data_IF_557500480265
#
_entry.id   IF_557500480265
#
_cell.length_a   1.000
_cell.length_b   1.000
_cell.length_c   1.000
_cell.angle_alpha   90.00
_cell.angle_beta   90.00
_cell.angle_gamma   90.00
#
_symmetry.space_group_name_H-M   'P 1'
#
loop_
_entity.id
_entity.type
_entity.pdbx_description
1 polymer ?
#
# COMPACT_ATOMS: atom_id res chain seq x y z
N UNK A 1 -17.18 -23.44 12.11
CA UNK A 1 -16.23 -22.50 12.05
C UNK A 1 -16.52 -21.44 13.00
N UNK A 2 -15.30 -21.04 13.77
CA UNK A 2 -15.58 -19.34 14.66
C UNK A 2 -15.51 -18.44 13.61
N UNK A 3 -16.74 -17.70 13.90
CA UNK A 3 -17.34 -16.66 13.88
C UNK A 3 -16.06 -15.62 14.12
N UNK A 4 -15.38 -14.87 12.47
CA UNK A 4 -13.76 -13.69 13.11
C UNK A 4 -14.83 -12.45 13.26
N UNK A 5 -15.60 -12.64 15.15
CA UNK A 5 -15.48 -11.26 15.35
C UNK A 5 -14.40 -10.57 16.08
N UNK A 6 -13.33 -9.94 15.10
CA UNK A 6 -12.42 -9.13 15.73
C UNK A 6 -12.72 -8.43 17.05
N UNK A 7 -11.92 -9.03 18.35
CA UNK A 7 -12.71 -8.35 19.61
C UNK A 7 -12.66 -7.19 19.80
N UNK A 8 -13.16 -6.56 20.26
CA UNK A 8 -13.78 -4.82 20.97
C UNK A 8 -12.26 -3.78 20.84
N UNK A 9 -11.14 -4.84 21.59
CA UNK A 9 -9.53 -5.09 22.10
C UNK A 9 -8.78 -4.02 20.73
N UNK A 10 -9.52 -4.93 20.09
CA UNK A 10 -8.44 -5.08 18.65
C UNK A 10 -8.91 -4.04 17.57
N UNK A 11 -9.94 -3.49 17.34
CA UNK A 11 -11.01 -2.73 17.14
C UNK A 11 -10.45 -1.32 17.36
N UNK A 12 -10.67 -1.23 18.87
CA UNK A 12 -9.82 -0.04 19.99
C UNK A 12 -8.38 0.36 19.71
N UNK A 13 -7.64 -0.97 19.13
CA UNK A 13 -6.03 -0.79 19.28
C UNK A 13 -5.59 -0.41 17.87
N UNK A 14 -6.86 -0.91 16.75
CA UNK A 14 -6.50 -0.27 15.56
C UNK A 14 -7.21 1.29 15.90
N UNK A 15 -8.02 1.86 16.26
CA UNK A 15 -8.62 3.02 16.80
C UNK A 15 -7.42 3.94 17.33
N UNK A 16 -6.62 3.18 17.29
CA UNK A 16 -5.28 4.11 18.38
C UNK A 16 -4.17 4.17 17.66
N UNK A 17 -4.39 3.64 16.95
CA UNK A 17 -3.09 3.41 15.54
C UNK A 17 -3.81 4.47 14.82
N UNK A 18 -3.77 5.54 15.09
CA UNK A 18 -3.92 6.88 13.62
C UNK A 18 -2.74 5.92 12.33
N UNK A 19 -2.91 5.04 11.67
CA UNK A 19 -1.72 5.38 10.37
C UNK A 19 -1.76 6.68 10.16
N UNK A 20 -0.46 7.35 10.32
CA UNK A 20 -0.25 8.90 9.53
C UNK A 20 1.01 8.55 8.42
N UNK A 21 0.24 8.24 7.42
CA UNK A 21 1.31 7.78 5.70
C UNK A 21 0.82 9.27 5.36
N UNK A 22 0.44 10.32 5.84
CA UNK A 22 0.59 11.54 5.03
C UNK A 22 1.82 11.85 4.86
N UNK A 23 2.41 13.08 4.62
CA UNK A 23 3.37 13.97 4.58
C UNK A 23 3.56 14.24 5.72
N UNK A 24 5.14 13.52 6.61
CA UNK A 24 5.11 13.74 7.80
C UNK A 24 6.16 12.67 8.38
N UNK A 25 6.02 12.74 9.85
CA UNK A 25 7.07 11.65 10.42
C UNK A 25 5.97 10.49 11.09
N UNK A 26 5.92 9.23 10.84
CA UNK A 26 5.84 8.45 11.99
C UNK A 26 6.58 7.41 12.97
N UNK A 27 6.55 7.27 13.96
CA UNK A 27 7.44 6.06 15.14
C UNK A 27 6.67 5.70 15.01
N UNK A 28 7.93 4.18 14.69
CA UNK A 28 7.83 2.95 15.35
C UNK A 28 8.32 2.66 16.49
N UNK A 29 7.99 1.54 17.34
CA UNK A 29 8.82 1.10 18.56
C UNK A 29 10.21 1.26 18.32
N UNK A 30 10.71 1.16 17.32
CA UNK A 30 12.49 1.05 17.04
C UNK A 30 13.15 2.04 15.62
N UNK A 31 11.84 2.54 15.13
CA UNK A 31 12.27 3.32 13.77
C UNK A 31 11.48 4.59 14.15
N UNK A 32 12.06 5.90 13.20
CA UNK A 32 11.32 6.85 12.81
C UNK A 32 11.02 6.89 11.57
N UNK A 33 10.10 7.38 11.07
CA UNK A 33 9.71 7.01 9.32
C UNK A 33 9.35 8.41 9.06
N UNK A 34 9.98 9.26 7.61
CA UNK A 34 9.97 10.00 7.48
C UNK A 34 9.74 9.91 6.13
N UNK A 35 8.19 10.77 5.30
CA UNK A 35 7.44 10.07 4.44
C UNK A 35 7.67 11.76 3.43
N UNK A 36 8.11 11.48 2.14
CA UNK A 36 8.42 12.88 1.16
C UNK A 36 7.55 12.56 0.28
N UNK A 37 6.18 13.01 -0.15
CA UNK A 37 5.42 13.26 -1.21
C UNK A 37 5.80 14.19 -2.36
N UNK A 38 5.52 14.17 -3.59
CA UNK A 38 4.83 14.38 -4.96
C UNK A 38 3.57 14.15 -5.11
N UNK A 39 2.43 15.34 -5.04
CA UNK A 39 1.07 15.24 -4.96
C UNK A 39 0.48 13.62 -3.97
N UNK A 40 0.46 12.78 -4.50
CA UNK A 40 -0.16 11.64 -4.49
C UNK A 40 0.78 10.25 -4.33
N UNK A 41 1.93 10.45 -5.01
CA UNK A 41 3.01 9.74 -5.24
C UNK A 41 4.48 9.76 -4.15
N UNK A 42 4.07 8.77 -3.35
CA UNK A 42 5.52 8.72 -2.58
C UNK A 42 6.96 8.70 -2.97
N UNK A 43 7.39 9.61 -3.13
CA UNK A 43 9.20 9.81 -3.42
C UNK A 43 10.34 9.46 -3.14
N UNK A 44 10.64 9.33 -1.31
CA UNK A 44 11.46 8.90 -0.41
C UNK A 44 10.60 8.50 0.42
N UNK A 45 11.14 7.59 1.38
CA UNK A 45 11.16 7.51 2.58
C UNK A 45 12.55 7.50 3.39
N UNK A 46 12.56 8.18 4.72
CA UNK A 46 13.82 7.67 5.13
C UNK A 46 13.19 7.05 6.79
N UNK A 47 14.09 5.96 7.02
CA UNK A 47 13.75 5.33 7.98
C UNK A 47 14.94 5.61 9.00
N UNK A 48 14.83 5.92 10.45
CA UNK A 48 15.67 6.41 11.01
C UNK A 48 15.56 5.51 12.37
N UNK A 49 16.59 4.63 12.20
CA UNK A 49 17.31 3.34 13.77
C UNK A 49 18.40 3.41 13.77
N UNK A 50 19.12 2.66 14.10
CA UNK A 50 20.03 2.03 14.31
C UNK A 50 21.55 3.02 13.50
N UNK A 51 20.60 2.43 12.60
CA UNK A 51 21.58 3.46 10.77
C UNK A 51 20.16 3.70 10.01
N UNK A 52 20.51 5.18 9.24
CA UNK A 52 19.32 5.70 8.52
C UNK A 52 19.56 5.01 7.07
N UNK A 53 18.21 4.73 6.77
CA UNK A 53 18.17 3.90 5.86
C UNK A 53 16.98 4.64 4.51
N UNK A 54 17.74 5.22 3.59
CA UNK A 54 16.75 6.15 2.22
C UNK A 54 16.54 5.12 1.22
N UNK A 55 14.88 5.02 1.44
CA UNK A 55 14.04 4.43 -0.20
C UNK A 55 13.53 5.22 -0.98
N UNK A 56 14.28 5.49 -2.08
CA UNK A 56 13.28 6.11 -3.11
C UNK A 56 12.03 5.26 -4.19
N UNK A 57 11.57 6.07 -4.74
CA UNK A 57 10.51 5.82 -5.59
C UNK A 57 10.44 6.39 -7.05
N UNK A 58 10.65 6.10 -7.76
CA UNK A 58 10.52 6.58 -9.32
C UNK A 58 9.15 6.41 -9.79
N UNK A 59 8.43 7.47 -9.83
CA UNK A 59 6.84 7.32 -10.70
C UNK A 59 7.09 7.92 -11.91
N UNK A 60 6.26 7.11 -12.66
CA UNK A 60 6.11 7.77 -14.66
C UNK A 60 4.25 7.40 -14.46
N UNK A 61 3.94 7.98 -15.95
CA UNK A 61 2.06 7.40 -16.30
C UNK A 61 2.02 5.97 -15.67
N UNK A 62 0.81 6.12 -14.58
CA UNK A 62 -0.11 5.09 -14.42
C UNK A 62 -1.45 4.76 -15.01
N UNK A 63 -2.23 3.97 -14.53
CA UNK A 63 -3.31 3.05 -15.73
C UNK A 63 -4.38 4.07 -16.36
N UNK A 64 -4.13 5.72 -15.96
CA UNK A 64 -4.85 6.47 -17.21
C UNK A 64 -4.04 7.44 -18.04
N UNK A 65 -2.61 7.14 -17.90
CA UNK A 65 -2.11 7.80 -19.09
C UNK A 65 -1.39 9.35 -18.52
N UNK A 66 -1.75 9.08 -17.41
CA UNK A 66 -0.94 10.38 -16.85
C UNK A 66 -0.23 10.33 -15.76
N UNK A 67 0.50 10.85 -14.81
CA UNK A 67 1.03 10.92 -13.76
C UNK A 67 0.81 9.99 -12.52
N UNK A 68 -1.05 10.91 -12.50
CA UNK A 68 -1.73 10.62 -11.05
C UNK A 68 -3.02 10.20 -11.23
N UNK A 69 -3.48 10.46 -12.31
CA UNK A 69 -4.99 10.63 -12.86
C UNK A 69 -5.81 8.68 -12.31
N UNK A 70 -4.69 7.80 -11.97
CA UNK A 70 -5.46 6.49 -11.77
C UNK A 70 -5.27 6.34 -10.08
N UNK A 71 -4.58 7.63 -9.16
CA UNK A 71 -3.49 7.56 -8.25
C UNK A 71 -2.53 6.56 -8.40
N UNK A 72 -1.38 6.63 -9.49
CA UNK A 72 -0.29 6.08 -9.55
C UNK A 72 -0.36 4.37 -9.60
N UNK A 73 -1.62 4.20 -9.55
CA UNK A 73 -1.80 2.50 -9.90
C UNK A 73 -1.12 2.20 -11.73
N UNK A 74 -0.20 0.97 -11.04
CA UNK A 74 0.82 0.43 -12.40
C UNK A 74 2.05 1.81 -12.63
N UNK A 75 1.90 3.00 -11.98
CA UNK A 75 2.81 4.00 -12.53
C UNK A 75 4.80 3.82 -11.13
N UNK A 76 4.43 2.84 -10.69
CA UNK A 76 5.73 2.97 -9.90
C UNK A 76 6.64 2.38 -11.09
N UNK A 77 7.67 3.21 -11.30
CA UNK A 77 9.11 2.69 -12.46
C UNK A 77 9.94 1.93 -11.66
N UNK A 78 10.52 2.00 -10.73
CA UNK A 78 12.05 2.11 -9.74
C UNK A 78 11.59 1.83 -8.30
N UNK A 79 12.19 1.06 -7.74
CA UNK A 79 12.49 1.40 -6.05
C UNK A 79 13.93 1.42 -6.22
N UNK A 80 14.38 1.99 -4.60
CA UNK A 80 15.96 2.36 -4.61
C UNK A 80 15.91 2.36 -2.98
N UNK A 81 16.24 1.08 -2.83
CA UNK A 81 16.93 0.52 -1.50
C UNK A 81 18.46 0.50 -1.48
N UNK A 82 18.84 1.25 -0.09
CA UNK A 82 20.13 1.07 0.30
C UNK A 82 21.40 1.36 -1.11
N UNK A 83 20.48 1.97 -2.58
CA UNK A 83 21.47 1.82 -3.78
C UNK A 83 21.23 0.91 -4.30
N UNK A 84 20.54 -0.06 -4.33
CA UNK A 84 20.06 -0.52 -5.43
C UNK A 84 18.87 -0.59 -5.85
N UNK A 85 18.66 -0.85 -7.10
CA UNK A 85 17.52 -0.73 -7.63
C UNK A 85 16.51 -1.67 -8.12
N UNK A 86 15.26 -1.92 -7.80
CA UNK A 86 14.98 -3.10 -8.09
C UNK A 86 12.93 -2.20 -8.74
N UNK A 87 12.68 -3.17 -9.93
CA UNK A 87 11.54 -2.92 -10.85
C UNK A 87 10.24 -3.60 -10.65
N UNK A 88 9.55 -3.31 -10.53
CA UNK A 88 8.08 -3.65 -10.08
C UNK A 88 7.61 -4.29 -11.57
N UNK A 89 6.66 -5.43 -11.84
CA UNK A 89 5.60 -6.27 -12.42
C UNK A 89 4.73 -6.07 -12.08
N UNK A 90 3.96 -5.95 -12.74
CA UNK A 90 2.24 -5.73 -12.62
C UNK A 90 1.25 -7.04 -13.50
N UNK A 91 0.50 -7.19 -12.32
CA UNK A 91 -0.89 -7.96 -13.85
C UNK A 91 -1.58 -6.62 -14.14
N UNK A 92 -2.92 -7.24 -14.58
CA UNK A 92 -3.46 -6.26 -15.45
C UNK A 92 -4.69 -4.95 -14.28
N UNK A 93 -4.21 -5.61 -13.23
CA UNK A 93 -5.07 -4.64 -12.55
C UNK A 93 -4.45 -3.82 -12.07
N UNK A 94 -3.12 -3.57 -12.16
CA UNK A 94 -2.31 -2.53 -11.67
C UNK A 94 -1.50 -3.21 -10.37
N UNK A 95 -1.23 -4.45 -9.64
CA UNK A 95 -1.50 -5.27 -8.70
C UNK A 95 0.29 -5.59 -9.40
N UNK A 96 1.24 -5.44 -7.95
CA UNK A 96 2.24 -5.45 -8.42
C UNK A 96 2.44 -6.65 -7.67
N UNK A 97 3.30 -7.87 -8.38
CA UNK A 97 3.52 -9.33 -8.08
C UNK A 97 4.54 -9.84 -8.08
N UNK A 98 5.57 -9.11 -8.97
CA UNK A 98 7.09 -9.27 -7.71
C UNK A 98 7.65 -8.24 -8.54
N UNK A 99 9.52 -8.15 -7.74
CA UNK A 99 10.29 -7.06 -7.97
C UNK A 99 11.49 -7.96 -8.93
N UNK A 100 12.05 -7.41 -9.32
CA UNK A 100 13.47 -7.67 -9.79
C UNK A 100 14.38 -6.94 -9.90
N UNK A 101 15.80 -7.17 -9.30
CA UNK A 101 16.69 -6.55 -9.40
C UNK A 101 17.47 -6.39 -10.61
N UNK A 102 18.86 -5.28 -10.79
CA UNK A 102 19.28 -4.70 -12.32
C UNK A 102 19.98 -6.16 -12.96
N UNK A 103 19.70 -7.46 -11.77
CA UNK A 103 20.55 -8.73 -13.08
C UNK A 103 19.09 -9.02 -13.48
N UNK A 104 18.10 -8.67 -13.20
CA UNK A 104 16.94 -9.77 -13.46
C UNK A 104 16.61 -10.89 -12.49
N UNK A 105 16.82 -10.51 -11.46
CA UNK A 105 16.89 -11.92 -10.06
C UNK A 105 15.68 -11.13 -9.55
N UNK A 106 14.61 -12.36 -9.48
CA UNK A 106 13.46 -11.98 -8.62
C UNK A 106 13.76 -12.02 -7.28
N UNK A 107 13.30 -10.76 -6.80
CA UNK A 107 13.82 -10.29 -5.13
C UNK A 107 12.53 -10.51 -4.30
N UNK A 108 11.43 -10.61 -4.88
CA UNK A 108 10.27 -10.99 -4.09
C UNK A 108 9.18 -10.91 -5.25
N UNK A 109 7.94 -11.70 -4.60
CA UNK A 109 7.04 -12.13 -5.05
C UNK A 109 6.05 -11.85 -4.17
N UNK A 110 4.47 -11.58 -4.70
CA UNK A 110 3.40 -11.62 -4.43
C UNK A 110 2.24 -12.09 -4.79
N UNK A 111 1.28 -12.75 -4.35
CA UNK A 111 -0.30 -13.53 -4.89
C UNK A 111 -1.20 -13.00 -4.03
N UNK A 112 -2.32 -12.12 -4.42
CA UNK A 112 -3.35 -11.57 -4.02
C UNK A 112 -4.98 -12.55 -3.99
N UNK A 113 -5.53 -12.46 -2.92
CA UNK A 113 -6.86 -12.82 -3.26
C UNK A 113 -7.75 -11.18 -4.27
N UNK A 114 -8.75 -11.66 -4.62
CA UNK A 114 -9.63 -10.64 -5.43
C UNK A 114 -9.90 -9.03 -4.51
N UNK A 115 -9.68 -9.37 -3.47
CA UNK A 115 -9.63 -8.09 -2.38
C UNK A 115 -8.09 -7.48 -1.70
N UNK A 116 -7.33 -7.90 -2.40
CA UNK A 116 -6.07 -7.65 -2.03
C UNK A 116 -5.35 -8.05 -0.80
N UNK A 117 -5.78 -9.22 0.10
CA UNK A 117 -4.90 -9.59 1.08
C UNK A 117 -3.91 -10.41 0.45
N UNK A 118 -2.82 -10.38 1.05
CA UNK A 118 -1.41 -11.06 0.89
C UNK A 118 -1.84 -12.84 1.10
N UNK A 119 -2.21 -13.63 0.27
CA UNK A 119 -2.32 -15.20 0.40
C UNK A 119 -0.87 -16.13 0.15
N UNK A 120 0.26 -15.60 -0.50
CA UNK A 120 1.19 -16.04 -1.06
C UNK A 120 2.57 -14.66 -1.25
N UNK A 121 3.76 -14.91 -0.45
CA UNK A 121 4.72 -13.83 -1.02
C UNK A 121 5.92 -14.65 -0.32
N UNK A 122 7.16 -14.64 -1.31
CA UNK A 122 8.40 -15.02 -1.48
C UNK A 122 9.51 -14.22 -1.74
N UNK A 123 10.90 -14.11 -1.59
CA UNK A 123 11.68 -13.60 -1.72
C UNK A 123 12.74 -13.50 -0.74
N UNK A 124 13.81 -12.70 -1.19
CA UNK A 124 14.93 -12.48 0.25
C UNK A 124 13.84 -10.63 0.83
N UNK A 125 13.54 -10.40 0.31
CA UNK A 125 13.05 -8.46 0.12
C UNK A 125 11.61 -8.77 0.01
N UNK A 126 11.07 -9.85 0.37
CA UNK A 126 9.41 -9.49 -0.19
C UNK A 126 8.96 -8.94 1.37
N UNK A 127 9.58 -8.42 2.27
CA UNK A 127 8.75 -8.07 3.51
C UNK A 127 9.37 -6.32 3.53
N UNK A 128 10.55 -6.10 2.07
CA UNK A 128 11.00 -4.63 2.06
C UNK A 128 10.44 -3.82 1.41
N UNK A 129 9.31 -4.04 0.78
CA UNK A 129 8.43 -3.62 -0.40
C UNK A 129 7.37 -3.32 0.10
N UNK A 130 7.26 -1.65 -0.09
CA UNK A 130 6.17 -1.43 0.67
C UNK A 130 4.34 -1.10 -0.29
N UNK A 131 5.26 -1.36 -1.97
CA UNK A 131 3.70 -0.83 -2.88
C UNK A 131 3.93 -2.40 -3.01
N UNK A 132 2.14 -2.60 -3.16
CA UNK A 132 1.67 -3.61 -3.64
C UNK A 132 0.42 -4.17 -4.13
N UNK A 133 -0.31 -4.34 -3.30
CA UNK A 133 -1.71 -4.41 -4.08
C UNK A 133 -2.19 -3.15 -4.83
N UNK A 134 -3.06 -2.63 -5.99
CA UNK A 134 -3.14 -1.72 -6.04
C UNK A 134 -1.78 -0.49 -6.16
N UNK A 135 -0.88 -1.02 -6.35
CA UNK A 135 0.37 -0.26 -6.44
C UNK A 135 0.48 0.64 -4.85
N UNK A 136 -0.32 0.03 -3.71
CA UNK A 136 -0.58 1.43 -2.83
C UNK A 136 0.35 0.86 -1.69
N UNK A 137 0.98 2.00 -1.45
CA UNK A 137 1.64 1.52 0.68
C UNK A 137 1.12 0.63 1.37
N UNK A 138 1.58 -0.32 1.21
CA UNK A 138 1.13 -1.33 2.40
C UNK A 138 1.90 -0.78 3.95
N UNK A 139 0.99 -1.16 4.82
CA UNK A 139 1.74 -0.51 6.20
C UNK A 139 1.97 -1.89 6.84
N UNK A 140 2.87 -2.73 7.01
CA UNK A 140 2.79 -4.58 7.65
C UNK A 140 2.43 -3.99 9.27
N UNK A 141 2.68 -2.98 10.36
CA UNK A 141 2.54 -3.29 11.28
C UNK A 141 0.61 -2.91 11.30
N UNK A 142 0.21 -2.07 10.15
CA UNK A 142 -1.15 -2.17 10.51
C UNK A 142 -1.97 -3.52 9.94
N UNK A 143 -1.17 -3.48 8.76
CA UNK A 143 -2.34 -4.75 7.80
C UNK A 143 -2.83 -3.60 6.81
N UNK A 144 -2.46 -2.74 7.07
CA UNK A 144 -3.43 -1.27 5.99
C UNK A 144 -2.98 -0.83 4.87
N UNK A 145 -3.70 -0.82 3.46
CA UNK A 145 -2.94 0.03 2.36
C UNK A 145 -3.57 1.53 2.83
N UNK A 146 -2.72 2.38 2.19
CA UNK A 146 -2.91 3.36 2.15
C UNK A 146 -3.38 4.01 0.66
N UNK A 147 -4.76 4.48 0.86
CA UNK A 147 -5.10 5.10 -0.51
C UNK A 147 -5.24 6.55 -0.55
N UNK A 148 -4.23 7.22 0.34
CA UNK A 148 -4.48 8.72 -0.09
C UNK A 148 -5.06 9.41 1.52
N UNK A 149 -6.38 9.48 0.82
CA UNK A 149 -7.53 10.08 1.88
C UNK A 149 -8.18 9.17 2.95
N UNK A 150 -8.32 7.69 2.73
CA UNK A 150 -8.65 6.46 3.05
C UNK A 150 -7.41 5.46 3.45
N UNK A 151 -7.54 4.24 4.54
CA UNK A 151 -7.66 3.13 4.94
C UNK A 151 -8.01 2.17 4.65
N UNK A 152 -7.40 1.13 3.54
CA UNK A 152 -8.23 0.05 3.14
C UNK A 152 -7.66 -0.94 4.41
N UNK A 153 -8.46 -1.91 4.72
CA UNK A 153 -8.43 -2.72 5.57
C UNK A 153 -8.97 -4.36 4.35
N UNK A 154 -7.77 -4.97 4.34
CA UNK A 154 -8.03 -6.24 2.86
C UNK A 154 -8.58 -7.42 3.90
N UNK A 155 -8.23 -7.71 5.32
CA UNK A 155 -8.90 -8.28 6.00
C UNK A 155 -10.60 -8.43 6.22
N UNK A 156 -10.46 -7.00 6.03
CA UNK A 156 -12.01 -6.56 6.56
C UNK A 156 -12.85 -6.66 5.26
N UNK A 157 -11.93 -6.24 4.10
CA UNK A 157 -12.78 -5.73 2.69
C UNK A 157 -13.37 -4.83 2.51
N UNK A 158 -12.59 -3.59 3.28
CA UNK A 158 -13.26 -2.32 3.70
C UNK A 158 -12.59 -1.04 3.94
N UNK A 159 -12.84 0.37 3.47
CA UNK A 159 -12.33 1.52 4.13
C UNK A 159 -12.52 1.24 5.76
N UNK A 160 -11.66 2.05 6.39
CA UNK A 160 -11.50 2.20 8.06
C UNK A 160 -12.12 3.49 8.19
N UNK A 161 -11.54 4.39 7.39
CA UNK A 161 -12.48 5.78 6.77
C UNK A 161 -13.64 5.81 6.02
N UNK A 162 -14.93 6.74 6.95
CA UNK A 162 -15.82 7.21 6.06
C UNK A 162 -15.34 7.75 4.23
N UNK A 163 -15.66 7.44 3.48
CA UNK A 163 -15.92 8.31 2.71
C UNK A 163 -15.71 9.79 2.62
N UNK A 164 -14.49 10.35 2.06
CA UNK A 164 -14.79 11.74 2.00
C UNK A 164 -15.70 12.65 1.15
N UNK A 165 -16.16 11.99 -0.01
CA UNK A 165 -16.98 12.52 -0.69
C UNK A 165 -18.05 12.02 -0.36
N UNK A 166 -18.79 11.48 1.21
CA UNK A 166 -20.08 11.65 1.75
C UNK A 166 -21.01 10.04 0.97
N UNK A 167 -21.89 10.25 0.81
CA UNK A 167 -23.54 10.05 0.42
C UNK A 167 -23.31 10.63 -0.91
N UNK A 168 -22.55 11.30 -1.56
CA UNK A 168 -22.36 11.53 -3.01
C UNK A 168 -21.55 10.49 -3.76
N UNK A 169 -20.61 9.51 -3.29
CA UNK A 169 -20.18 8.58 -3.69
C UNK A 169 -20.71 7.05 -3.28
N UNK A 170 -21.88 7.44 -3.17
CA UNK A 170 -23.48 6.18 -2.58
C UNK A 170 -23.62 5.99 -1.03
N UNK A 171 -24.45 5.15 -0.84
CA UNK A 171 -25.09 4.91 0.64
C UNK A 171 -24.06 4.29 1.73
N UNK A 172 -23.08 3.42 0.85
CA UNK A 172 -21.84 2.31 1.27
C UNK A 172 -20.97 2.89 1.81
N UNK A 173 -21.03 4.02 2.73
CA UNK A 173 -19.78 4.79 2.92
C UNK A 173 -18.18 4.35 3.40
N UNK A 174 -18.04 2.63 3.48
CA UNK A 174 -17.25 1.87 4.23
C UNK A 174 -17.11 0.86 2.92
N UNK A 175 -17.60 0.65 1.95
CA UNK A 175 -17.68 -0.44 1.48
C UNK A 175 -16.54 -0.17 -0.08
N UNK A 176 -15.83 -1.14 0.03
CA UNK A 176 -14.42 -1.21 -1.36
C UNK A 176 -15.39 -1.42 -2.57
N UNK A 177 -15.19 -0.31 -3.62
CA UNK A 177 -16.01 -0.94 -4.78
C UNK A 177 -17.67 -1.66 -5.11
N UNK A 178 -18.19 -1.35 -4.04
CA UNK A 178 -19.54 -1.78 -3.59
C UNK A 178 -19.57 -3.37 -3.63
N UNK A 179 -18.37 -4.03 -3.08
CA UNK A 179 -17.89 -5.27 -2.93
C UNK A 179 -18.05 -6.07 -4.25
N UNK A 180 -18.22 -5.27 -5.81
CA UNK A 180 -17.66 -5.88 -6.86
C UNK A 180 -16.72 -5.36 -7.59
N UNK A 181 -15.69 -6.12 -7.48
CA UNK A 181 -14.36 -5.61 -7.97
C UNK A 181 -14.26 -5.93 -9.82
N UNK A 182 -14.91 -6.63 -9.82
CA UNK A 182 -15.12 -7.40 -11.46
C UNK A 182 -16.23 -5.49 -12.53
N UNK A 183 -16.96 -4.95 -11.77
CA UNK A 183 -17.70 -4.17 -12.43
C UNK A 183 -17.56 -2.87 -11.86
N UNK A 184 -17.44 -2.78 -10.98
CA UNK A 184 -17.04 -1.07 -9.90
C UNK A 184 -15.51 -1.08 -10.30
N UNK A 185 -15.24 -0.17 -11.45
CA UNK A 185 -14.25 0.52 -11.62
C UNK A 185 -14.32 1.78 -11.52
#
# INVERSE_FOLDING_TARGET
PPNGRLSQLHLHHLQRLRPSIPPGTKDHPNATHTYLYDGWNLIQETIENQHSTTNRYVWGKDLSGTIQGAGGVSGLLAVSINGTHYFPFYDNNGNITAYVDESGSISATYTYDAFGRTIAQSGSLADSFPHRFSTKYYDPETGLYYYGYRFYAPELIRWLNRDPIEEQGGGALYCCVRNNLINAR
#
